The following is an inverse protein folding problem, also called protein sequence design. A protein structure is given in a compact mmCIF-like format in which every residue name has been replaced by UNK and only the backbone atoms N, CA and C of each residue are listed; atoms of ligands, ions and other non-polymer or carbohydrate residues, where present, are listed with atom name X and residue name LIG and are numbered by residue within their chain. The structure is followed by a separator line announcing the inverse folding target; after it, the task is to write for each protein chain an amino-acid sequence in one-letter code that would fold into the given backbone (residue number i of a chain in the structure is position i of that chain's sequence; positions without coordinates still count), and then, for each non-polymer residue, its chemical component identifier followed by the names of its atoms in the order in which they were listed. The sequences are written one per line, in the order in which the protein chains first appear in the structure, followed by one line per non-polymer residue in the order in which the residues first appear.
data_IF_736443266152
#
_entry.id   IF_736443266152
#
_cell.length_a   1.000
_cell.length_b   1.000
_cell.length_c   1.000
_cell.angle_alpha   90.00
_cell.angle_beta   90.00
_cell.angle_gamma   90.00
#
_symmetry.space_group_name_H-M   'P 1'
#
loop_
_entity.id
_entity.type
_entity.pdbx_description
1 polymer ?
#
# COMPACT_ATOMS: atom_id res chain seq x y z
N UNK A 1 13.73 -11.71 4.67
CA UNK A 1 13.17 -11.78 5.91
C UNK A 1 12.28 -11.00 5.88
N UNK A 2 11.19 -11.03 5.71
CA UNK A 2 9.87 -10.15 6.36
C UNK A 2 9.05 -9.96 7.62
N UNK A 3 9.25 -11.24 8.15
CA UNK A 3 8.65 -11.67 9.58
C UNK A 3 9.17 -10.70 10.87
N UNK A 4 8.37 -10.51 11.43
CA UNK A 4 8.45 -9.48 12.21
C UNK A 4 7.42 -9.18 13.03
N UNK A 5 7.03 -8.95 14.22
CA UNK A 5 6.22 -7.86 15.25
C UNK A 5 5.98 -6.80 15.08
N UNK A 6 4.50 -5.66 14.88
CA UNK A 6 4.92 -4.52 14.35
C UNK A 6 4.46 -3.74 15.27
N UNK A 7 3.24 -4.37 16.16
CA UNK A 7 2.53 -4.22 17.60
C UNK A 7 2.66 -4.93 18.27
N UNK A 8 3.02 -4.82 19.30
CA UNK A 8 2.69 -5.41 20.96
C UNK A 8 2.68 -4.68 22.03
N UNK A 9 1.73 -5.33 23.17
CA UNK A 9 1.69 -4.60 24.37
C UNK A 9 2.74 -4.55 25.00
N UNK A 10 3.41 -5.43 24.58
CA UNK A 10 4.36 -6.33 25.66
C UNK A 10 5.91 -5.91 25.05
N UNK A 11 7.07 -5.08 25.99
CA UNK A 11 8.11 -5.01 25.26
C UNK A 11 9.14 -6.58 24.60
N UNK A 12 9.06 -7.42 25.17
CA UNK A 12 9.77 -8.70 25.23
C UNK A 12 9.04 -9.01 24.05
N UNK A 13 8.11 -8.52 23.59
CA UNK A 13 7.75 -9.47 22.12
C UNK A 13 8.78 -9.01 20.72
N UNK A 14 8.81 -7.86 20.83
CA UNK A 14 9.89 -7.40 20.17
C UNK A 14 11.16 -8.12 19.99
N UNK A 15 11.91 -8.16 21.33
CA UNK A 15 13.19 -8.58 21.48
C UNK A 15 12.87 -10.08 20.79
N UNK A 16 11.81 -10.60 20.98
CA UNK A 16 11.75 -12.66 21.02
C UNK A 16 11.67 -12.78 19.52
N UNK A 17 10.62 -11.41 18.52
CA UNK A 17 10.08 -11.82 17.54
C UNK A 17 10.81 -11.12 16.51
N UNK A 18 11.25 -10.07 16.81
CA UNK A 18 12.47 -9.52 16.13
C UNK A 18 13.82 -9.54 15.73
N UNK A 19 14.44 -9.34 17.04
CA UNK A 19 15.83 -9.95 17.28
C UNK A 19 16.27 -10.82 17.25
N UNK A 20 15.68 -11.97 18.11
CA UNK A 20 16.13 -13.05 17.73
C UNK A 20 15.94 -13.68 16.69
N UNK A 21 14.94 -13.52 15.89
CA UNK A 21 14.46 -14.43 14.74
C UNK A 21 15.76 -13.86 14.04
N UNK A 22 16.10 -12.24 14.27
CA UNK A 22 17.25 -12.12 13.27
C UNK A 22 18.50 -13.07 13.74
N UNK A 23 19.01 -13.26 15.12
CA UNK A 23 19.92 -13.67 15.45
C UNK A 23 20.41 -15.08 14.96
N UNK A 24 19.30 -15.84 15.22
CA UNK A 24 18.65 -17.49 14.49
C UNK A 24 18.99 -17.48 13.00
N UNK A 25 18.54 -16.52 12.18
CA UNK A 25 18.79 -16.40 10.90
C UNK A 25 20.53 -16.42 10.39
N UNK A 26 21.00 -15.57 11.06
CA UNK A 26 22.86 -15.14 10.87
C UNK A 26 23.40 -16.52 11.65
N UNK A 27 22.99 -17.08 12.41
CA UNK A 27 23.79 -18.19 13.13
C UNK A 27 23.26 -19.22 12.17
N UNK A 28 22.04 -19.37 11.46
CA UNK A 28 21.91 -20.45 10.88
C UNK A 28 22.67 -20.71 9.42
N UNK A 29 22.69 -19.48 8.93
CA UNK A 29 23.86 -19.17 7.81
C UNK A 29 24.98 -19.25 7.79
N UNK A 30 25.67 -19.55 9.27
CA UNK A 30 26.95 -19.22 9.69
C UNK A 30 27.45 -20.68 9.76
N UNK A 31 26.48 -21.74 10.52
CA UNK A 31 26.17 -22.84 10.91
C UNK A 31 26.73 -23.94 9.86
N UNK A 32 26.03 -23.69 8.47
CA UNK A 32 25.86 -24.12 7.45
C UNK A 32 26.84 -23.74 6.28
N UNK A 33 27.55 -22.54 6.78
CA UNK A 33 28.49 -21.75 5.48
C UNK A 33 27.77 -20.98 4.32
N UNK A 34 26.60 -21.01 4.41
CA UNK A 34 25.30 -20.48 3.43
C UNK A 34 26.00 -18.85 3.20
N UNK A 35 26.49 -18.88 1.62
CA UNK A 35 26.96 -17.22 1.25
C UNK A 35 25.51 -16.68 0.65
N UNK A 36 24.12 -17.13 1.12
CA UNK A 36 23.17 -16.88 0.59
C UNK A 36 22.80 -14.99 0.96
N UNK A 37 22.11 -14.33 -0.25
CA UNK A 37 22.08 -12.90 -0.40
C UNK A 37 20.72 -13.16 0.43
N UNK A 38 21.01 -12.15 1.83
CA UNK A 38 19.93 -11.85 2.73
C UNK A 38 18.78 -10.07 2.64
N UNK A 39 17.74 -10.24 2.17
CA UNK A 39 16.82 -8.91 2.48
C UNK A 39 15.74 -8.70 3.32
N UNK A 40 16.27 -8.20 4.03
CA UNK A 40 15.75 -7.64 5.52
C UNK A 40 14.72 -6.11 5.20
N UNK A 41 13.92 -6.39 5.96
CA UNK A 41 12.60 -5.52 6.12
C UNK A 41 13.03 -4.69 7.24
N UNK A 42 13.48 -3.59 7.22
CA UNK A 42 13.43 -2.41 8.34
C UNK A 42 12.09 -1.64 8.30
N UNK A 43 12.82 -0.57 8.54
CA UNK A 43 11.57 0.68 8.75
C UNK A 43 12.22 2.27 8.89
N UNK A 44 11.80 3.00 8.00
CA UNK A 44 12.15 4.60 8.60
C UNK A 44 11.79 4.92 10.13
N UNK A 45 11.16 4.18 11.17
CA UNK A 45 11.32 4.07 12.29
C UNK A 45 12.08 3.77 12.91
N UNK A 46 13.56 3.16 12.19
CA UNK A 46 14.05 2.96 13.45
C UNK A 46 14.74 4.44 13.86
N UNK A 47 14.94 5.17 13.54
CA UNK A 47 14.99 7.27 13.83
C UNK A 47 14.43 7.67 14.48
N UNK A 48 13.23 6.38 15.32
CA UNK A 48 12.30 7.26 16.22
C UNK A 48 12.21 6.17 17.41
N UNK A 49 12.69 6.89 18.85
CA UNK A 49 12.66 6.57 19.94
C UNK A 49 11.18 5.29 20.40
N UNK A 50 11.22 4.50 20.02
CA UNK A 50 9.63 3.43 19.81
C UNK A 50 10.54 2.49 20.21
N UNK A 51 10.14 1.43 20.69
CA UNK A 51 10.03 -0.42 20.89
C UNK A 51 10.04 -1.00 19.74
N UNK A 52 9.38 -0.81 18.41
CA UNK A 52 9.80 -1.16 17.36
C UNK A 52 10.71 -0.90 16.46
N UNK A 53 10.81 0.92 16.49
CA UNK A 53 11.91 1.26 15.84
C UNK A 53 13.59 0.62 16.65
N UNK A 54 13.61 1.18 17.81
CA UNK A 54 14.34 0.60 18.74
C UNK A 54 14.88 -1.19 18.05
N UNK A 55 14.17 -1.87 18.30
CA UNK A 55 14.08 -3.66 17.76
C UNK A 55 14.68 -3.62 16.37
N UNK A 56 13.84 -3.01 15.31
CA UNK A 56 14.59 -2.65 13.79
C UNK A 56 16.19 -2.51 13.91
N UNK A 57 16.53 -1.72 14.57
CA UNK A 57 17.63 -1.02 14.57
C UNK A 57 18.81 -1.76 15.20
N UNK A 58 18.63 -2.54 16.10
CA UNK A 58 19.17 -3.79 16.63
C UNK A 58 19.00 -4.73 15.90
N UNK A 59 18.09 -5.16 15.03
CA UNK A 59 18.35 -6.46 13.79
C UNK A 59 19.26 -5.53 13.09
N UNK A 60 19.16 -4.64 12.39
CA UNK A 60 20.37 -3.80 11.42
C UNK A 60 20.97 -3.82 11.97
N UNK A 61 21.85 -3.84 13.30
CA UNK A 61 23.02 -3.86 13.98
C UNK A 61 24.04 -5.12 14.08
N UNK A 62 23.00 -6.22 13.87
CA UNK A 62 23.67 -7.57 14.05
C UNK A 62 23.56 -7.70 12.36
N UNK A 63 22.72 -7.56 11.24
CA UNK A 63 23.18 -7.91 10.28
C UNK A 63 23.94 -7.31 9.53
N UNK A 64 24.64 -5.59 10.23
CA UNK A 64 25.99 -5.20 9.64
C UNK A 64 27.27 -5.70 9.92
N UNK A 65 26.84 -6.57 11.53
CA UNK A 65 28.36 -7.25 12.04
C UNK A 65 28.35 -8.22 11.23
N UNK A 66 27.12 -9.21 10.96
CA UNK A 66 27.44 -10.21 10.15
C UNK A 66 28.07 -10.16 8.59
N UNK A 67 27.02 -8.87 8.16
CA UNK A 67 27.84 -8.86 7.00
C UNK A 67 29.51 -8.74 6.68
N UNK A 68 29.83 -8.01 7.76
CA UNK A 68 31.69 -7.90 7.96
C UNK A 68 32.24 -8.66 8.40
N UNK A 69 31.56 -9.71 9.06
CA UNK A 69 32.43 -10.91 9.35
C UNK A 69 32.19 -11.80 8.94
N UNK A 70 31.30 -12.22 7.70
CA UNK A 70 31.24 -13.15 6.88
C UNK A 70 31.66 -12.84 5.33
N UNK A 71 31.52 -11.24 4.80
CA UNK A 71 31.58 -10.87 3.60
C UNK A 71 30.50 -11.38 2.97
N UNK A 72 29.03 -11.38 3.49
CA UNK A 72 28.11 -11.49 2.68
C UNK A 72 27.45 -10.72 2.07
N UNK A 73 25.90 -11.04 1.08
CA UNK A 73 25.43 -9.97 0.67
C UNK A 73 24.12 -9.58 1.65
N UNK A 74 23.85 -8.53 2.17
CA UNK A 74 23.11 -7.87 3.07
C UNK A 74 22.25 -7.04 2.56
N UNK A 75 20.69 -6.67 1.83
CA UNK A 75 20.21 -5.56 2.09
C UNK A 75 19.14 -5.02 3.10
N UNK A 76 19.30 -4.34 3.77
CA UNK A 76 18.22 -3.34 4.74
C UNK A 76 17.25 -2.72 3.86
N UNK A 77 16.51 -3.19 3.88
CA UNK A 77 15.44 -2.23 3.17
C UNK A 77 14.78 -0.95 4.02
N UNK A 78 14.72 0.03 4.53
CA UNK A 78 14.19 1.13 5.36
C UNK A 78 12.72 1.45 5.06
N UNK A 79 11.78 0.49 4.80
CA UNK A 79 10.59 1.14 4.55
C UNK A 79 9.35 1.94 4.94
N UNK A 80 8.84 2.57 4.42
CA UNK A 80 8.14 3.95 4.76
C UNK A 80 6.80 3.00 4.89
N UNK A 81 5.50 4.01 5.21
CA UNK A 81 4.20 3.12 5.30
C UNK A 81 3.75 2.77 3.94
N UNK A 82 3.30 1.28 4.19
CA UNK A 82 3.38 0.31 3.07
C UNK A 82 1.93 0.39 2.97
N UNK A 83 1.07 0.02 2.01
CA UNK A 83 -0.29 0.44 1.01
C UNK A 83 -0.69 -0.59 0.17
N UNK A 84 -1.84 -0.97 0.42
CA UNK A 84 -2.21 -1.68 -0.73
C UNK A 84 -3.70 -2.62 -0.58
N UNK A 85 -4.01 -3.21 -1.32
CA UNK A 85 -5.51 -4.24 -1.28
C UNK A 85 -5.43 -5.19 -0.12
N UNK A 86 -6.03 -5.96 0.58
CA UNK A 86 -6.19 -6.53 1.58
C UNK A 86 -5.45 -6.47 2.61
N UNK A 87 -4.88 -5.18 3.30
CA UNK A 87 -4.02 -5.09 4.21
C UNK A 87 -5.26 -4.89 5.72
N UNK A 88 -4.74 -5.34 6.76
CA UNK A 88 -5.72 -5.21 7.80
C UNK A 88 -5.91 -4.22 8.39
N UNK A 89 -7.23 -3.66 7.99
CA UNK A 89 -7.35 -2.54 8.60
C UNK A 89 -7.46 -1.97 10.25
N UNK A 90 -7.52 -0.70 10.72
CA UNK A 90 -7.51 -0.79 12.55
C UNK A 90 -6.31 -1.35 13.00
N UNK A 91 -5.11 -1.87 12.06
CA UNK A 91 -4.18 -2.22 12.58
C UNK A 91 -2.69 -1.41 12.40
N UNK A 92 -1.57 -1.54 11.23
CA UNK A 92 -0.81 -1.15 11.04
C UNK A 92 -0.89 -0.22 9.78
N UNK A 93 -2.00 0.20 8.98
CA UNK A 93 -1.84 1.14 7.85
C UNK A 93 -3.24 2.04 8.28
N UNK A 94 -2.75 3.01 8.00
CA UNK A 94 -3.56 4.26 7.98
C UNK A 94 -4.89 4.06 6.48
N UNK A 95 -3.55 4.28 5.60
CA UNK A 95 -4.72 3.90 4.41
C UNK A 95 -5.57 2.85 4.07
N UNK A 96 -5.20 1.37 4.88
CA UNK A 96 -6.41 0.37 5.01
C UNK A 96 -7.40 0.79 5.90
N UNK A 97 -6.98 1.68 7.36
CA UNK A 97 -7.75 1.90 8.14
C UNK A 97 -8.79 3.02 7.48
N UNK A 98 -8.73 4.24 6.85
CA UNK A 98 -9.59 5.08 6.30
C UNK A 98 -10.15 4.54 5.31
N UNK A 99 -9.47 3.57 3.97
CA UNK A 99 -10.52 2.74 2.98
C UNK A 99 -11.28 2.30 3.81
N UNK A 100 -11.07 1.27 4.93
CA UNK A 100 -12.37 0.34 4.99
C UNK A 100 -13.24 1.74 6.16
N UNK A 101 -12.66 2.58 6.75
CA UNK A 101 -13.78 3.27 7.11
C UNK A 101 -14.62 3.93 6.13
N UNK A 102 -14.57 4.66 5.26
CA UNK A 102 -14.80 5.74 4.12
C UNK A 102 -16.18 4.53 3.49
N UNK A 103 -15.34 3.32 3.29
CA UNK A 103 -16.16 2.41 2.20
C UNK A 103 -17.44 1.70 3.26
N UNK A 104 -18.03 2.53 4.82
CA UNK A 104 -18.64 1.63 5.60
C UNK A 104 -19.45 3.29 5.56
N UNK A 105 -19.35 4.71 5.61
CA UNK A 105 -19.32 5.62 6.16
C UNK A 105 -19.26 5.89 7.28
N UNK A 106 -17.85 5.47 7.81
CA UNK A 106 -17.81 5.18 9.15
C UNK A 106 -16.71 6.94 9.38
N UNK A 107 -16.99 7.67 10.64
CA UNK A 107 -15.89 8.72 10.31
C UNK A 107 -14.66 8.61 10.63
N UNK A 108 -13.92 8.74 9.45
CA UNK A 108 -12.02 8.98 9.80
C UNK A 108 -12.04 10.33 11.16
N UNK A 109 -10.99 9.64 12.26
CA UNK A 109 -10.67 10.78 13.21
C UNK A 109 -9.21 10.38 13.02
N UNK A 110 -8.35 11.59 12.43
CA UNK A 110 -6.97 11.69 12.73
C UNK A 110 -6.70 13.12 13.90
N UNK A 111 -5.89 12.81 14.80
CA UNK A 111 -5.17 13.11 15.75
C UNK A 111 -4.29 14.69 14.92
N UNK A 112 -3.95 14.49 13.67
CA UNK A 112 -3.21 15.49 13.17
C UNK A 112 -3.11 15.59 11.31
N UNK A 113 -4.44 16.29 11.20
CA UNK A 113 -4.00 16.15 9.70
C UNK A 113 -2.96 16.55 8.59
N UNK A 114 -1.80 17.46 9.39
CA UNK A 114 -0.92 18.07 8.45
C UNK A 114 0.26 17.27 9.04
N UNK A 115 0.27 16.06 9.22
CA UNK A 115 1.12 15.31 9.71
C UNK A 115 1.55 14.63 8.00
N UNK A 116 2.66 15.02 7.89
CA UNK A 116 3.44 14.37 6.67
C UNK A 116 3.14 12.54 6.51
N UNK A 117 3.31 12.00 5.49
CA UNK A 117 3.27 10.41 5.49
C UNK A 117 4.25 9.96 4.21
N UNK A 118 4.80 9.37 4.26
CA UNK A 118 5.34 8.40 3.05
C UNK A 118 4.84 7.42 3.03
N UNK A 119 4.37 7.18 1.64
CA UNK A 119 3.38 6.19 1.18
C UNK A 119 4.38 5.31 0.32
N UNK A 120 4.50 3.88 0.21
CA UNK A 120 4.79 3.25 -0.79
C UNK A 120 3.99 1.99 -1.44
N UNK A 121 3.38 1.70 -2.54
CA UNK A 121 2.59 0.21 -2.77
C UNK A 121 3.09 -0.62 -2.98
N UNK A 122 2.50 -1.99 -2.38
CA UNK A 122 2.83 -3.00 -2.48
C UNK A 122 3.68 -3.35 -3.64
N UNK A 123 2.74 -3.44 -4.74
CA UNK A 123 3.77 -4.07 -6.04
C UNK A 123 4.54 -3.43 -6.37
N UNK A 124 4.61 -1.72 -6.24
CA UNK A 124 6.02 -1.05 -6.39
C UNK A 124 7.20 -1.69 -5.53
N UNK A 125 6.76 -2.00 -4.64
CA UNK A 125 7.74 -2.73 -3.41
C UNK A 125 8.37 -4.29 -3.96
N UNK A 126 6.99 -4.87 -4.56
CA UNK A 126 7.47 -6.52 -4.88
C UNK A 126 8.21 -6.05 -6.37
N UNK A 127 8.39 -5.45 -6.67
CA UNK A 127 8.99 -5.24 -7.88
C UNK A 127 10.81 -4.57 -7.99
N UNK A 128 10.40 -3.90 -6.89
CA UNK A 128 12.35 -3.74 -6.57
C UNK A 128 12.50 -4.66 -5.36
N UNK A 129 11.88 -5.38 -4.97
CA UNK A 129 12.59 -6.93 -3.97
C UNK A 129 12.89 -7.82 -5.48
N UNK A 130 12.00 -8.02 -5.86
CA UNK A 130 12.41 -8.81 -7.36
C UNK A 130 13.51 -8.29 -8.34
N UNK A 131 13.84 -7.33 -8.45
CA UNK A 131 15.19 -6.53 -8.76
C UNK A 131 16.27 -6.60 -8.08
N UNK A 132 16.15 -7.00 -6.62
CA UNK A 132 17.40 -7.47 -5.98
C UNK A 132 17.05 -8.81 -5.56
N UNK A 133 16.45 -9.65 -6.10
CA UNK A 133 17.06 -11.24 -6.24
C UNK A 133 17.26 -11.34 -6.89
N UNK A 134 17.07 -11.09 -8.41
CA UNK A 134 17.44 -11.04 -10.00
C UNK A 134 18.57 -10.37 -9.90
N UNK A 135 19.14 -9.28 -9.42
CA UNK A 135 20.59 -8.98 -9.48
C UNK A 135 20.62 -8.41 -8.07
N UNK A 136 20.96 -9.00 -7.57
CA UNK A 136 22.17 -9.05 -6.12
C UNK A 136 23.22 -7.86 -5.89
N UNK A 137 23.20 -7.06 -5.44
CA UNK A 137 23.74 -6.04 -5.11
C UNK A 137 24.65 -6.06 -4.15
N UNK A 138 25.96 -5.59 -3.85
CA UNK A 138 26.16 -5.40 -2.02
C UNK A 138 26.34 -4.08 -2.10
N UNK A 139 25.29 -3.62 -1.41
CA UNK A 139 24.60 -2.07 -1.07
C UNK A 139 24.08 -2.39 0.14
N UNK A 140 24.56 -2.19 1.74
CA UNK A 140 23.66 -2.54 2.40
C UNK A 140 22.53 -2.13 2.97
N UNK A 141 22.65 -0.30 2.29
CA UNK A 141 20.92 0.28 2.60
C UNK A 141 20.73 0.61 0.77
N UNK A 142 20.15 -0.16 0.50
CA UNK A 142 19.47 0.21 -1.36
C UNK A 142 18.74 1.55 -1.12
N UNK A 143 18.86 2.10 -1.59
CA UNK A 143 17.35 3.02 -2.05
C UNK A 143 15.95 2.73 -2.68
N UNK A 144 15.46 2.25 -1.42
CA UNK A 144 13.63 2.16 -2.02
C UNK A 144 13.24 3.40 -1.90
N UNK A 145 12.62 3.61 -3.41
CA UNK A 145 11.42 4.94 -4.19
C UNK A 145 10.05 4.58 -3.38
N UNK A 146 9.67 5.64 -2.75
CA UNK A 146 8.38 5.77 -2.57
C UNK A 146 7.64 6.08 -3.21
N UNK A 147 6.36 5.68 -3.60
CA UNK A 147 5.44 5.87 -4.26
C UNK A 147 4.67 7.88 -4.02
N UNK A 148 4.44 8.09 -3.15
CA UNK A 148 4.14 8.92 -2.80
C UNK A 148 4.56 9.24 -1.29
N UNK A 149 4.47 11.31 -1.17
CA UNK A 149 5.00 11.62 0.40
C UNK A 149 3.86 12.45 -0.03
N UNK A 150 2.80 12.55 1.10
CA UNK A 150 1.50 13.33 1.23
C UNK A 150 1.25 13.67 2.60
N UNK A 151 0.10 14.68 3.20
CA UNK A 151 -0.47 14.54 4.56
C UNK A 151 -1.35 13.60 4.55
N UNK A 152 -1.95 13.74 5.65
CA UNK A 152 -3.09 12.98 6.26
C UNK A 152 -4.28 13.44 5.69
N UNK A 153 -4.40 14.48 5.59
CA UNK A 153 -5.57 15.49 4.85
C UNK A 153 -5.79 15.13 3.60
N UNK A 154 -4.66 15.19 2.80
CA UNK A 154 -4.32 15.31 1.37
C UNK A 154 -5.10 13.59 1.18
N UNK A 155 -4.38 12.79 1.87
CA UNK A 155 -4.72 11.17 1.89
C UNK A 155 -6.34 10.94 1.99
N UNK A 156 -6.75 11.37 2.94
CA UNK A 156 -8.40 11.43 3.47
C UNK A 156 -9.13 12.26 1.87
N UNK A 157 -8.90 13.08 1.84
CA UNK A 157 -9.27 14.04 0.91
C UNK A 157 -9.62 13.16 -0.83
N UNK A 158 -7.90 12.77 -1.03
CA UNK A 158 -8.11 11.60 -2.09
C UNK A 158 -9.04 10.86 -2.15
N UNK A 159 -9.24 10.19 -0.77
CA UNK A 159 -10.45 8.87 -0.50
C UNK A 159 -11.74 9.08 -0.70
N UNK A 160 -12.03 10.41 -0.14
CA UNK A 160 -13.20 10.80 -0.69
C UNK A 160 -13.79 10.87 -1.98
N UNK A 161 -12.34 11.87 -2.47
CA UNK A 161 -12.79 11.85 -3.83
C UNK A 161 -13.02 10.70 -4.99
N UNK A 162 -12.40 9.71 -4.50
CA UNK A 162 -12.72 8.52 -5.21
C UNK A 162 -14.03 7.34 -4.99
N UNK A 163 -14.73 7.65 -3.47
CA UNK A 163 -15.48 7.31 -3.53
C UNK A 163 -17.05 8.35 -3.68
N UNK A 164 -16.81 9.65 -3.64
CA UNK A 164 -17.73 10.32 -4.41
C UNK A 164 -17.86 9.67 -6.31
N UNK A 165 -16.82 10.26 -6.38
CA UNK A 165 -16.31 9.32 -8.07
C UNK A 165 -17.36 8.13 -8.45
N UNK A 166 -16.98 7.53 -7.53
CA UNK A 166 -17.61 5.82 -7.86
C UNK A 166 -19.40 5.98 -7.63
N UNK A 167 -19.78 7.10 -7.30
CA UNK A 167 -21.27 6.99 -6.94
C UNK A 167 -21.88 7.56 -8.45
N UNK A 168 -20.84 8.83 -9.03
CA UNK A 168 -21.35 9.54 -10.55
C UNK A 168 -20.89 8.07 -11.47
N UNK A 169 -20.17 7.12 -11.74
CA UNK A 169 -19.61 6.30 -12.41
C UNK A 169 -18.65 7.04 -13.60
N UNK A 170 -17.99 7.98 -12.84
CA UNK A 170 -16.70 8.97 -13.28
C UNK A 170 -15.71 8.19 -12.96
N UNK A 171 -15.27 7.64 -14.04
CA UNK A 171 -13.63 7.14 -13.70
C UNK A 171 -12.82 8.34 -13.79
N UNK A 172 -12.18 8.69 -13.06
CA UNK A 172 -10.72 9.72 -12.57
C UNK A 172 -9.69 9.46 -12.75
N UNK A 173 -8.67 9.69 -13.08
CA UNK A 173 -6.91 9.57 -12.78
C UNK A 173 -6.32 8.16 -12.97
N UNK A 174 -6.82 8.00 -13.97
CA UNK A 174 -5.80 6.36 -14.42
C UNK A 174 -4.72 6.81 -15.04
N UNK A 175 -4.11 8.31 -15.01
CA UNK A 175 -2.82 9.16 -15.42
C UNK A 175 -2.11 9.27 -14.25
N UNK A 176 -2.87 9.15 -12.66
CA UNK A 176 -1.98 9.21 -11.73
C UNK A 176 -1.56 7.86 -11.25
N UNK A 177 -0.71 7.22 -10.79
CA UNK A 177 -0.12 5.91 -10.62
C UNK A 177 -0.58 5.71 -8.89
N UNK A 178 -0.61 7.19 -8.56
CA UNK A 178 -0.50 6.93 -6.65
C UNK A 178 -2.35 6.83 -6.60
N UNK A 179 -3.28 7.71 -7.47
CA UNK A 179 -4.67 7.46 -6.92
C UNK A 179 -4.81 6.61 -7.40
N UNK A 180 -4.72 5.41 -8.82
CA UNK A 180 -4.92 4.35 -9.58
C UNK A 180 -4.42 3.24 -8.31
N UNK A 181 -3.21 3.53 -7.75
CA UNK A 181 -2.90 2.47 -6.62
C UNK A 181 -4.00 3.00 -5.69
N UNK A 182 -4.47 4.21 -5.20
CA UNK A 182 -5.03 4.09 -3.75
C UNK A 182 -6.72 3.80 -3.86
N UNK A 183 -7.02 3.67 -5.49
CA UNK A 183 -8.28 3.42 -6.06
C UNK A 183 -8.44 1.97 -5.91
N UNK A 184 -7.34 1.06 -6.25
CA UNK A 184 -7.56 -0.33 -6.34
C UNK A 184 -7.62 -0.49 -4.81
N UNK A 185 -6.43 0.01 -3.92
CA UNK A 185 -6.73 -0.11 -2.92
C UNK A 185 -8.37 -0.09 -2.14
N UNK A 186 -8.77 1.03 -2.41
CA UNK A 186 -10.09 1.33 -1.69
C UNK A 186 -11.20 0.33 -2.37
N UNK A 187 -11.26 -0.31 -3.36
CA UNK A 187 -12.18 -1.16 -4.04
C UNK A 187 -12.12 -2.34 -3.09
N UNK A 188 -10.86 -2.98 -2.69
CA UNK A 188 -10.19 -3.82 -1.98
C UNK A 188 -11.15 -3.98 -0.64
N UNK A 189 -11.58 -3.14 -0.19
CA UNK A 189 -12.47 -2.64 1.00
C UNK A 189 -13.72 -2.52 1.18
N UNK A 190 -14.82 -2.35 -0.30
CA UNK A 190 -15.74 -2.18 -0.37
C UNK A 190 -16.43 -3.78 0.44
N UNK A 191 -17.58 -3.10 1.16
CA UNK A 191 -18.30 -4.70 1.38
C UNK A 191 -19.03 -5.08 0.06
N UNK A 192 -19.42 -5.96 0.18
CA UNK A 192 -19.76 -7.08 -1.56
C UNK A 192 -21.05 -6.32 -1.56
N UNK A 193 -21.98 -5.93 -1.17
CA UNK A 193 -23.27 -4.68 -1.81
C UNK A 193 -22.86 -3.58 -2.25
N UNK A 194 -21.89 -2.93 -1.79
CA UNK A 194 -21.17 -1.47 -2.66
C UNK A 194 -20.74 -2.00 -3.79
N UNK A 195 -20.20 -3.26 -3.95
CA UNK A 195 -19.78 -3.36 -6.09
C UNK A 195 -20.71 -2.84 -7.03
N UNK A 196 -21.92 -2.99 -6.06
CA UNK A 196 -23.17 -2.68 -7.29
C UNK A 196 -23.51 -1.24 -7.09
N UNK A 197 -23.80 -0.64 -8.32
CA UNK A 197 -24.25 1.08 -8.33
C UNK A 197 -25.35 0.90 -9.50
N UNK A 198 -26.35 1.18 -8.97
CA UNK A 198 -27.23 2.45 -10.06
C UNK A 198 -27.09 2.82 -11.60
N UNK A 199 -27.51 2.68 -12.40
CA UNK A 199 -27.33 3.46 -13.29
C UNK A 199 -28.17 4.17 -13.55
N UNK A 200 -27.85 5.79 -13.84
CA UNK A 200 -29.31 6.46 -14.13
C UNK A 200 -29.40 6.25 -15.58
N UNK A 201 -30.56 5.54 -16.08
CA UNK A 201 -31.27 5.24 -17.28
C UNK A 201 -32.00 7.23 -17.75
N UNK A 202 -31.86 7.55 -18.36
CA UNK A 202 -32.40 8.63 -19.29
C UNK A 202 -32.99 8.09 -20.91
N UNK A 203 -34.33 8.40 -20.46
CA UNK A 203 -35.27 8.01 -22.08
C UNK A 203 -36.12 9.17 -22.43
N UNK A 204 -36.06 9.12 -23.25
CA UNK A 204 -36.66 10.49 -24.73
C UNK A 204 -37.55 9.40 -25.68
N UNK A 205 -38.29 9.76 -26.76
CA UNK A 205 -39.24 9.13 -27.40
C UNK A 205 -38.36 8.35 -28.18
N UNK A 206 -36.80 9.19 -28.38
CA UNK A 206 -36.02 8.27 -29.47
C UNK A 206 -35.35 6.91 -28.45
N UNK A 207 -35.79 6.44 -27.71
CA UNK A 207 -35.29 5.25 -27.00
C UNK A 207 -34.25 5.67 -25.54
N UNK A 208 -33.58 4.62 -25.23
CA UNK A 208 -32.82 4.53 -23.59
C UNK A 208 -31.84 5.11 -23.49
N UNK A 209 -31.33 5.31 -22.68
CA UNK A 209 -29.73 5.54 -22.58
C UNK A 209 -29.01 5.70 -21.22
N UNK A 210 -27.91 4.60 -21.11
CA UNK A 210 -27.51 4.79 -19.48
C UNK A 210 -25.65 4.91 -19.65
N UNK A 211 -24.98 5.36 -18.85
CA UNK A 211 -24.15 5.34 -18.79
C UNK A 211 -23.21 4.63 -17.78
N UNK A 212 -22.50 3.95 -18.55
CA UNK A 212 -21.36 3.03 -17.77
C UNK A 212 -20.39 3.03 -16.70
N UNK A 213 -19.35 4.20 -17.58
CA UNK A 213 -17.90 5.00 -16.96
C UNK A 213 -17.89 5.88 -17.88
N UNK A 214 -17.67 7.23 -17.73
CA UNK A 214 -17.32 8.21 -18.09
C UNK A 214 -16.07 8.51 -17.12
N UNK A 215 -14.96 8.90 -18.58
CA UNK A 215 -14.16 9.28 -18.66
C UNK A 215 -13.35 10.80 -18.57
N UNK A 216 -13.14 11.84 -17.71
CA UNK A 216 -12.83 13.31 -18.36
C UNK A 216 -12.53 13.90 -19.55
N UNK A 217 -11.54 12.93 -19.74
CA UNK A 217 -11.11 13.18 -20.84
C UNK A 217 -10.51 12.05 -21.98
N UNK A 218 -11.58 11.09 -22.21
CA UNK A 218 -11.67 10.00 -23.37
C UNK A 218 -12.62 9.53 -23.55
N UNK A 219 -13.72 10.15 -23.48
CA UNK A 219 -15.16 9.98 -23.76
C UNK A 219 -15.72 9.17 -22.52
N UNK A 220 -16.63 8.38 -22.51
CA UNK A 220 -17.04 7.10 -22.33
C UNK A 220 -18.22 5.87 -22.78
N UNK A 221 -18.53 5.35 -21.66
CA UNK A 221 -18.96 3.96 -21.98
C UNK A 221 -20.35 3.86 -21.87
N UNK A 222 -21.16 3.91 -22.98
CA UNK A 222 -22.54 3.68 -22.90
C UNK A 222 -23.36 2.66 -23.65
N UNK A 223 -24.85 2.74 -23.15
CA UNK A 223 -25.34 1.83 -23.55
C UNK A 223 -26.92 2.57 -23.92
N UNK A 224 -27.41 2.75 -25.32
CA UNK A 224 -28.70 3.11 -26.04
C UNK A 224 -29.33 1.98 -26.54
N UNK A 225 -30.62 2.30 -26.30
CA UNK A 225 -31.44 1.62 -27.52
C UNK A 225 -31.78 2.84 -28.95
N UNK A 226 -32.85 2.71 -30.15
CA UNK A 226 -33.04 3.93 -31.03
C UNK A 226 -34.37 2.88 -30.91
N UNK A 227 -35.60 3.43 -31.09
CA UNK A 227 -36.87 3.13 -31.15
C UNK A 227 -36.96 3.29 -32.93
N UNK A 228 -38.26 2.55 -33.41
CA UNK A 228 -38.84 2.37 -34.53
C UNK A 228 -38.68 4.13 -35.35
N UNK A 229 -37.68 4.21 -36.41
CA UNK A 229 -38.21 5.59 -36.90
C UNK A 229 -37.31 6.79 -36.06
N UNK A 230 -36.44 6.05 -35.25
CA UNK A 230 -36.59 8.07 -34.22
C UNK A 230 -34.77 7.56 -34.90
N UNK A 231 -33.87 8.89 -34.78
CA UNK A 231 -32.17 9.09 -34.91
C UNK A 231 -31.67 9.48 -34.00
N UNK A 232 -30.47 9.22 -33.38
CA UNK A 232 -29.79 9.55 -32.57
C UNK A 232 -28.86 10.08 -32.88
N UNK A 233 -28.40 11.40 -32.98
CA UNK A 233 -26.78 11.74 -32.88
C UNK A 233 -26.11 12.58 -32.23
#
# INVERSE_FOLDING_TARGET
HFAGENISKNKNDFKKNNVNLVKIICQSLEKFKLKTPVIFSSSIQVKKNNNYGVSKKKCEDILIKFKNKNNSIINILRLPNIFGKWSKPNYNSAVATFCFNLSRNIEIKVNRYSAKISLLYIDDLILQIYQLIKFPVNKTFPNIKSTKVTTLQNLVKNINLIKDKRETSEISHLKNNFIKNLYSTYISFLPLKAFQYNLIKKEDKRGEFLEFAKFKQLGQISYFTINPKEERG
#
